data_IF_335898508924
#
_entry.id   IF_335898508924
#
_cell.length_a   1.000
_cell.length_b   1.000
_cell.length_c   1.000
_cell.angle_alpha   90.00
_cell.angle_beta   90.00
_cell.angle_gamma   90.00
#
_symmetry.space_group_name_H-M   'P 1'
#
loop_
_entity.id
_entity.type
_entity.pdbx_description
1 polymer ?
#
# COMPACT_ATOMS: atom_id res chain seq x y z
N UNK A 1 -8.17 -39.79 -45.50
CA UNK A 1 -7.52 -39.93 -44.38
C UNK A 1 -6.81 -39.01 -43.48
N UNK A 2 -5.58 -38.49 -44.94
CA UNK A 2 -4.22 -37.72 -44.38
C UNK A 2 -5.15 -36.47 -44.36
N UNK A 3 -6.51 -35.66 -44.97
CA UNK A 3 -6.57 -34.10 -44.83
C UNK A 3 -7.65 -34.58 -43.61
N UNK A 4 -8.32 -35.69 -42.93
CA UNK A 4 -9.03 -35.50 -41.44
C UNK A 4 -8.06 -34.82 -40.51
N UNK A 5 -6.61 -35.52 -40.42
CA UNK A 5 -5.92 -35.49 -39.41
C UNK A 5 -4.98 -33.99 -39.37
N UNK A 6 -4.87 -33.65 -40.62
CA UNK A 6 -4.09 -31.95 -41.17
C UNK A 6 -4.99 -31.48 -40.25
N UNK A 7 -6.97 -31.34 -40.65
CA UNK A 7 -7.68 -30.30 -39.69
C UNK A 7 -8.10 -30.58 -38.06
N UNK A 8 -7.81 -31.74 -38.10
CA UNK A 8 -7.84 -31.51 -36.43
C UNK A 8 -6.61 -31.34 -35.58
N UNK A 9 -5.58 -31.22 -36.44
CA UNK A 9 -4.59 -30.91 -36.02
C UNK A 9 -4.05 -29.32 -35.98
N UNK A 10 -4.66 -28.57 -36.98
CA UNK A 10 -4.43 -27.10 -37.04
C UNK A 10 -5.86 -26.78 -36.42
N UNK A 11 -7.03 -27.34 -36.10
CA UNK A 11 -8.17 -26.76 -34.94
C UNK A 11 -7.41 -27.10 -33.73
N UNK A 12 -6.70 -27.77 -33.30
CA UNK A 12 -5.95 -28.04 -32.07
C UNK A 12 -5.33 -26.99 -31.65
N UNK A 13 -4.41 -26.17 -32.60
CA UNK A 13 -3.12 -25.66 -32.76
C UNK A 13 -4.24 -24.14 -32.13
N UNK A 14 -5.24 -23.88 -33.20
CA UNK A 14 -6.23 -22.60 -32.68
C UNK A 14 -7.02 -22.59 -31.34
N UNK A 15 -7.27 -23.72 -30.85
CA UNK A 15 -7.62 -23.80 -29.68
C UNK A 15 -6.84 -23.84 -28.06
N UNK A 16 -5.88 -24.00 -28.95
CA UNK A 16 -4.04 -23.63 -27.72
C UNK A 16 -3.91 -22.65 -27.57
N UNK A 17 -3.80 -21.30 -28.58
CA UNK A 17 -3.09 -20.13 -28.35
C UNK A 17 -4.39 -19.18 -27.68
N UNK A 18 -5.68 -19.72 -27.59
CA UNK A 18 -7.08 -18.82 -26.74
C UNK A 18 -6.67 -18.58 -25.45
N UNK A 19 -6.19 -19.76 -24.74
CA UNK A 19 -5.79 -20.04 -23.12
C UNK A 19 -4.54 -19.45 -22.45
N UNK A 20 -3.53 -18.70 -23.37
CA UNK A 20 -2.74 -17.92 -22.92
C UNK A 20 -2.99 -16.25 -23.00
N UNK A 21 -4.04 -15.53 -23.58
CA UNK A 21 -4.25 -14.14 -23.58
C UNK A 21 -5.29 -13.78 -22.35
N UNK A 22 -6.02 -15.19 -21.92
CA UNK A 22 -7.03 -14.96 -21.04
C UNK A 22 -6.53 -14.67 -19.60
N UNK A 23 -5.21 -15.24 -19.04
CA UNK A 23 -4.31 -14.38 -17.97
C UNK A 23 -3.75 -12.74 -17.71
N UNK A 24 -3.96 -12.59 -19.20
CA UNK A 24 -3.55 -10.87 -19.10
C UNK A 24 -4.13 -9.91 -19.65
N UNK A 25 -5.54 -10.03 -19.48
CA UNK A 25 -6.50 -9.51 -19.84
C UNK A 25 -6.98 -8.68 -18.50
N UNK A 26 -6.65 -9.51 -17.63
CA UNK A 26 -6.49 -8.57 -16.08
C UNK A 26 -5.57 -8.00 -15.27
N UNK A 27 -4.75 -8.02 -16.02
CA UNK A 27 -3.44 -7.31 -15.67
C UNK A 27 -3.35 -6.47 -16.41
N UNK A 28 -2.90 -5.18 -15.52
CA UNK A 28 -2.30 -3.71 -16.11
C UNK A 28 -0.98 -2.93 -15.51
N UNK A 29 -0.65 -2.66 -16.33
CA UNK A 29 0.91 -1.88 -15.96
C UNK A 29 1.33 -1.43 -15.06
N UNK A 30 1.81 -0.86 -13.70
CA UNK A 30 2.06 0.53 -13.23
C UNK A 30 3.60 0.63 -13.39
N UNK A 31 3.94 1.90 -12.97
CA UNK A 31 5.31 2.53 -12.46
C UNK A 31 5.47 2.26 -11.31
N UNK A 32 6.98 2.16 -11.01
CA UNK A 32 7.81 2.07 -10.22
C UNK A 32 8.60 3.44 -10.16
N UNK A 33 9.03 4.62 -9.31
CA UNK A 33 9.36 5.40 -9.04
C UNK A 33 9.81 6.09 -7.99
N UNK A 34 10.67 5.79 -7.14
CA UNK A 34 11.32 6.29 -6.20
C UNK A 34 11.14 5.41 -5.36
N UNK A 35 10.95 3.90 -5.49
CA UNK A 35 10.05 2.55 -4.48
C UNK A 35 8.60 2.82 -4.46
N UNK A 36 7.85 3.78 -5.76
CA UNK A 36 6.34 4.16 -4.88
C UNK A 36 6.06 3.42 -6.57
N UNK A 37 4.83 3.00 -6.11
CA UNK A 37 4.13 1.84 -7.37
C UNK A 37 2.80 3.09 -7.74
N UNK A 38 2.59 3.47 -8.94
CA UNK A 38 1.56 4.42 -9.45
C UNK A 38 0.54 3.40 -10.59
N UNK A 39 -0.21 3.85 -10.65
CA UNK A 39 -1.61 3.63 -11.73
C UNK A 39 -2.26 4.22 -12.44
N UNK A 40 -2.20 4.10 -13.63
CA UNK A 40 -2.94 5.47 -14.31
C UNK A 40 -4.52 5.10 -13.79
N UNK A 41 -5.23 6.42 -13.77
CA UNK A 41 -6.24 6.39 -13.09
C UNK A 41 -6.98 7.88 -13.90
N UNK A 42 -8.50 7.97 -13.72
CA UNK A 42 -9.02 9.13 -14.52
C UNK A 42 -10.13 9.99 -13.47
N UNK A 43 -9.74 11.38 -12.95
CA UNK A 43 -10.50 11.90 -12.10
C UNK A 43 -10.65 13.29 -12.77
N UNK A 44 -12.11 13.30 -12.86
CA UNK A 44 -13.31 14.48 -13.29
C UNK A 44 -12.64 14.29 -15.06
N UNK A 45 -12.47 13.59 -15.61
CA UNK A 45 -12.19 13.34 -17.27
C UNK A 45 -10.69 13.76 -17.57
N UNK A 46 -10.04 13.92 -16.38
CA UNK A 46 -8.62 14.18 -17.00
C UNK A 46 -7.68 12.55 -16.60
N UNK A 47 -7.14 12.19 -17.72
CA UNK A 47 -5.83 10.90 -17.29
C UNK A 47 -4.58 11.42 -16.05
N UNK A 48 -4.54 10.88 -15.25
CA UNK A 48 -3.56 11.41 -14.17
C UNK A 48 -3.15 9.69 -13.52
N UNK A 49 -2.02 10.00 -12.30
CA UNK A 49 -1.55 8.84 -11.68
C UNK A 49 -1.81 8.54 -10.00
N UNK A 50 -2.39 7.34 -9.64
CA UNK A 50 -2.61 7.18 -8.36
C UNK A 50 -1.57 6.42 -7.70
N UNK A 51 -0.98 7.10 -6.74
CA UNK A 51 0.13 5.95 -5.98
C UNK A 51 -0.88 5.69 -5.09
N UNK A 52 0.09 4.02 -5.24
CA UNK A 52 -0.93 2.73 -4.35
C UNK A 52 -0.37 2.80 -2.87
N UNK A 53 -1.20 2.79 -1.65
CA UNK A 53 -0.90 2.81 -0.66
C UNK A 53 -1.67 1.73 0.17
N UNK A 54 -1.32 1.67 1.65
CA UNK A 54 -2.21 0.65 2.11
C UNK A 54 -2.59 1.59 3.38
N UNK A 55 -2.82 3.10 3.21
CA UNK A 55 -3.49 3.49 3.81
C UNK A 55 -5.25 3.37 4.40
N UNK A 56 -5.36 3.72 5.02
CA UNK A 56 -7.08 3.61 5.25
C UNK A 56 -8.27 4.21 3.98
N UNK A 57 -7.59 5.49 3.87
CA UNK A 57 -8.60 6.22 2.91
C UNK A 57 -8.52 5.64 1.57
N UNK A 58 -9.20 5.06 1.06
CA UNK A 58 -9.92 4.55 -0.42
C UNK A 58 -9.05 5.50 -1.14
N UNK A 59 -9.24 6.93 -2.22
CA UNK A 59 -8.83 7.43 -2.94
C UNK A 59 -8.48 8.81 -2.51
N UNK A 60 -7.47 9.99 -3.00
CA UNK A 60 -7.63 11.38 -2.21
C UNK A 60 -6.76 12.07 -3.53
N UNK A 61 -7.24 13.01 -3.31
CA UNK A 61 -6.53 14.05 -4.51
C UNK A 61 -5.25 14.64 -3.51
N UNK A 62 -4.20 15.60 -4.40
CA UNK A 62 -3.40 16.28 -3.22
C UNK A 62 -3.81 18.21 -3.89
N UNK A 63 -3.46 18.71 -2.69
CA UNK A 63 -4.37 20.13 -3.20
C UNK A 63 -4.06 20.65 -4.39
N UNK A 64 -3.03 20.31 -4.82
CA UNK A 64 -2.15 20.79 -6.44
C UNK A 64 -3.17 20.12 -7.49
N UNK A 65 -3.38 19.05 -7.03
CA UNK A 65 -4.38 18.13 -8.24
C UNK A 65 -5.68 18.59 -8.07
N UNK A 66 -6.20 18.44 -7.05
CA UNK A 66 -7.69 19.48 -6.79
C UNK A 66 -7.45 20.86 -7.36
N UNK A 67 -6.80 21.59 -7.41
CA UNK A 67 -6.53 22.88 -8.03
C UNK A 67 -6.58 22.81 -9.64
N UNK A 68 -5.98 22.48 -9.70
CA UNK A 68 -5.27 22.43 -11.37
C UNK A 68 -7.20 21.41 -12.37
N UNK A 69 -7.82 20.61 -11.36
CA UNK A 69 -9.01 20.19 -11.98
C UNK A 69 -10.24 21.04 -11.71
N UNK A 70 -10.07 22.45 -10.82
CA UNK A 70 -10.90 22.91 -10.63
C UNK A 70 -11.66 22.00 -9.66
N UNK A 71 -11.24 21.41 -8.62
CA UNK A 71 -12.26 21.32 -7.75
C UNK A 71 -12.68 22.01 -6.83
N UNK A 72 -14.18 21.75 -6.25
CA UNK A 72 -14.43 22.51 -5.00
C UNK A 72 -13.94 22.05 -3.87
N UNK A 73 -13.15 22.09 -3.09
CA UNK A 73 -12.60 22.01 -1.89
C UNK A 73 -13.26 22.20 -0.70
N UNK A 74 -13.80 21.31 -0.02
CA UNK A 74 -14.97 21.29 1.41
C UNK A 74 -14.21 20.82 2.75
N UNK A 75 -13.79 22.44 3.28
CA UNK A 75 -12.67 22.35 4.39
C UNK A 75 -13.52 21.42 5.65
N UNK A 76 -12.99 20.96 6.68
CA UNK A 76 -12.91 20.11 7.82
C UNK A 76 -14.14 21.23 8.72
N UNK A 77 -14.90 20.82 9.57
CA UNK A 77 -15.32 21.77 10.35
C UNK A 77 -14.29 21.83 11.76
N UNK A 78 -13.76 23.62 12.01
CA UNK A 78 -12.85 24.01 13.01
C UNK A 78 -13.20 22.55 14.29
N UNK A 79 -12.01 22.00 14.88
CA UNK A 79 -12.34 21.72 15.99
C UNK A 79 -11.50 21.95 17.18
N UNK A 80 -11.92 22.52 18.10
CA UNK A 80 -11.39 23.21 19.07
C UNK A 80 -10.28 22.02 19.99
N UNK A 81 -8.96 23.42 20.19
CA UNK A 81 -7.74 22.36 20.31
C UNK A 81 -8.11 21.62 21.85
N UNK A 82 -8.87 21.50 22.61
CA UNK A 82 -9.47 20.97 23.84
C UNK A 82 -9.87 19.55 23.23
N UNK A 83 -10.30 19.46 22.21
CA UNK A 83 -11.74 18.24 21.75
C UNK A 83 -10.61 17.48 20.47
N UNK A 84 -9.96 17.75 20.17
CA UNK A 84 -8.78 17.13 19.29
C UNK A 84 -7.54 16.17 20.02
N UNK A 85 -7.49 17.13 20.93
CA UNK A 85 -6.77 16.14 21.95
C UNK A 85 -7.35 14.85 22.37
N UNK A 86 -8.64 14.48 22.24
CA UNK A 86 -9.49 13.45 22.40
C UNK A 86 -10.09 12.59 21.30
N UNK A 87 -9.36 12.89 20.38
CA UNK A 87 -9.97 12.49 19.17
C UNK A 87 -9.32 10.85 19.10
N UNK A 88 -9.69 9.60 18.77
CA UNK A 88 -9.16 8.68 17.89
C UNK A 88 -8.62 9.18 16.67
N UNK A 89 -7.73 8.40 16.18
CA UNK A 89 -7.10 8.83 14.69
C UNK A 89 -8.23 8.44 14.01
N UNK A 90 -8.94 7.31 14.04
CA UNK A 90 -10.01 7.30 13.12
C UNK A 90 -11.04 8.47 12.92
N UNK A 91 -10.91 8.94 14.07
CA UNK A 91 -12.29 10.30 14.42
C UNK A 91 -11.58 11.52 13.23
N UNK A 92 -9.90 11.21 13.62
CA UNK A 92 -9.41 12.60 12.41
C UNK A 92 -9.33 12.54 10.93
N UNK A 93 -9.72 10.92 10.61
CA UNK A 93 -10.03 10.48 9.33
C UNK A 93 -11.08 11.16 8.40
N UNK A 94 -12.41 11.47 9.67
CA UNK A 94 -13.53 12.46 9.35
C UNK A 94 -13.19 14.00 9.25
N UNK A 95 -12.12 14.10 9.79
CA UNK A 95 -11.65 15.69 9.76
C UNK A 95 -10.12 16.09 8.59
N UNK A 96 -11.05 15.48 7.18
CA UNK A 96 -9.73 15.96 5.91
C UNK A 96 -10.90 16.65 5.25
N UNK A 97 -10.32 17.77 4.97
CA UNK A 97 -10.71 18.34 3.59
C UNK A 97 -11.23 17.60 2.31
N UNK A 98 -12.24 17.48 1.35
CA UNK A 98 -12.96 16.63 0.86
C UNK A 98 -13.24 17.50 -0.36
N UNK A 99 -13.47 16.71 -1.47
CA UNK A 99 -14.26 16.63 -2.81
C UNK A 99 -15.22 15.94 -2.93
N UNK A 100 -16.83 16.41 -3.41
CA UNK A 100 -17.69 15.65 -3.44
C UNK A 100 -17.83 15.35 -5.04
N UNK A 101 -19.10 14.42 -5.27
CA UNK A 101 -19.54 14.19 -6.67
C UNK A 101 -18.24 14.37 -7.76
N UNK A 102 -16.77 13.77 -7.75
CA UNK A 102 -16.06 13.53 -8.73
C UNK A 102 -15.97 12.14 -9.46
N UNK A 103 -16.89 12.16 -10.54
CA UNK A 103 -16.07 11.24 -11.42
C UNK A 103 -14.91 10.14 -11.37
N UNK A 104 -15.04 9.30 -10.99
CA UNK A 104 -13.28 8.85 -10.82
C UNK A 104 -13.50 7.47 -11.89
N UNK A 105 -12.43 6.86 -12.65
CA UNK A 105 -12.20 5.63 -12.86
C UNK A 105 -10.70 5.03 -12.89
N UNK A 106 -10.59 3.84 -12.32
CA UNK A 106 -9.93 3.35 -12.18
C UNK A 106 -9.49 2.25 -13.23
N UNK A 107 -8.50 1.63 -13.95
CA UNK A 107 -8.58 0.90 -15.07
C UNK A 107 -9.10 0.89 -16.01
N UNK A 108 -10.22 1.62 -16.19
CA UNK A 108 -11.09 2.00 -17.11
C UNK A 108 -12.71 1.53 -16.73
N UNK A 109 -12.63 1.33 -15.35
CA UNK A 109 -14.08 0.89 -14.79
C UNK A 109 -14.10 1.78 -13.84
N UNK A 110 -15.42 2.54 -14.11
CA UNK A 110 -16.06 3.90 -13.14
C UNK A 110 -16.41 3.18 -11.44
N UNK A 111 -16.08 4.55 -10.69
CA UNK A 111 -15.71 3.80 -9.18
C UNK A 111 -16.64 4.59 -8.53
N UNK A 112 -17.29 4.24 -7.73
CA UNK A 112 -18.58 4.79 -7.09
C UNK A 112 -17.92 5.39 -5.63
N UNK A 113 -17.87 6.60 -5.99
CA UNK A 113 -17.44 7.09 -4.31
C UNK A 113 -18.25 8.50 -4.31
N UNK A 114 -18.35 8.72 -2.84
CA UNK A 114 -19.02 9.48 -2.64
C UNK A 114 -18.23 11.05 -2.69
N UNK A 115 -17.26 10.36 -1.89
CA UNK A 115 -15.93 11.90 -1.97
C UNK A 115 -14.82 11.43 -1.93
N UNK A 116 -13.46 12.66 -2.42
CA UNK A 116 -12.57 12.06 -2.16
C UNK A 116 -11.90 13.09 -0.89
N UNK A 117 -10.83 12.28 -0.56
CA UNK A 117 -10.07 13.24 0.80
C UNK A 117 -9.37 14.05 0.21
N UNK A 118 -8.85 15.22 0.61
CA UNK A 118 -7.90 16.46 -0.29
C UNK A 118 -6.61 16.06 1.24
N UNK A 119 -5.56 16.19 0.33
CA UNK A 119 -4.56 15.97 1.34
C UNK A 119 -3.25 16.98 1.18
N UNK A 120 -2.68 17.70 1.74
CA UNK A 120 -1.85 18.82 1.51
C UNK A 120 -0.25 17.98 1.02
N UNK A 121 -0.55 19.01 -0.47
CA UNK A 121 0.92 18.33 -1.08
C UNK A 121 1.13 19.03 -2.17
N UNK A 122 1.95 19.93 -2.45
CA UNK A 122 2.06 20.67 -4.06
C UNK A 122 2.62 19.19 -5.37
N UNK A 123 2.45 18.52 -5.32
CA UNK A 123 2.55 17.52 -6.16
C UNK A 123 1.56 17.83 -6.72
N UNK A 124 0.72 17.31 -8.16
CA UNK A 124 -0.24 16.73 -8.37
C UNK A 124 0.01 15.44 -8.91
N UNK A 125 -1.00 15.06 -7.89
CA UNK A 125 -1.09 13.18 -7.16
C UNK A 125 -2.26 13.23 -6.58
N UNK A 126 -2.51 11.97 -7.66
CA UNK A 126 -3.65 10.94 -6.38
C UNK A 126 -3.35 10.34 -5.26
N UNK A 127 -3.63 9.46 -4.59
CA UNK A 127 -3.41 8.34 -3.57
C UNK A 127 -4.29 6.95 -3.29
N UNK A 128 -4.34 6.18 -3.60
CA UNK A 128 -5.31 5.30 -3.92
C UNK A 128 -4.88 3.49 -2.89
N UNK A 129 -5.62 3.78 -1.97
CA UNK A 129 -5.19 2.41 -1.01
C UNK A 129 -5.96 1.60 -1.55
N UNK A 130 -5.20 0.88 -1.17
CA UNK A 130 -4.89 -1.46 -1.62
C UNK A 130 -6.49 -1.91 -0.89
N UNK A 131 -7.49 -0.87 0.40
CA UNK A 131 -8.62 -1.03 0.84
C UNK A 131 -9.74 -0.78 -0.37
N UNK A 132 -9.22 -0.07 -1.56
CA UNK A 132 -10.68 0.19 -2.38
C UNK A 132 -10.84 -1.09 -3.24
N UNK A 133 -9.88 -2.31 -3.08
CA UNK A 133 -9.70 -3.56 -3.89
C UNK A 133 -10.14 -4.72 -2.61
N UNK A 134 -10.84 -4.87 -1.42
CA UNK A 134 -11.28 -5.78 -0.55
C UNK A 134 -12.08 -6.79 -1.04
N UNK A 135 -12.85 -6.38 -1.92
CA UNK A 135 -13.77 -8.19 -2.76
C UNK A 135 -13.07 -8.53 -3.61
N UNK A 136 -11.72 -8.35 -4.17
CA UNK A 136 -10.37 -9.04 -5.20
C UNK A 136 -9.32 -9.60 -4.58
N UNK A 137 -8.94 -10.32 -5.73
CA UNK A 137 -7.07 -10.13 -5.23
C UNK A 137 -6.96 -9.58 -5.78
N UNK A 138 -5.42 -9.00 -5.12
CA UNK A 138 -4.68 -7.94 -6.39
C UNK A 138 -3.42 -8.90 -6.13
N UNK A 139 -2.69 -9.26 -7.29
CA UNK A 139 -1.33 -9.37 -7.19
C UNK A 139 -0.51 -8.47 -7.89
N UNK A 140 0.56 -8.30 -7.61
CA UNK A 140 1.32 -7.22 -7.52
C UNK A 140 2.60 -8.13 -8.13
N UNK A 141 2.94 -8.09 -9.39
CA UNK A 141 4.28 -8.50 -10.52
C UNK A 141 5.10 -7.84 -10.85
N UNK A 142 6.14 -7.64 -9.22
CA UNK A 142 7.34 -6.31 -9.54
C UNK A 142 8.32 -6.49 -10.80
N UNK A 143 8.79 -8.04 -11.09
CA UNK A 143 9.79 -8.20 -12.52
C UNK A 143 9.23 -7.61 -13.50
N UNK A 144 7.38 -7.79 -13.48
CA UNK A 144 6.99 -7.40 -14.79
C UNK A 144 6.37 -6.24 -15.01
N UNK A 145 6.58 -5.48 -13.74
CA UNK A 145 5.67 -4.32 -13.43
C UNK A 145 4.23 -4.56 -13.81
N UNK A 146 3.52 -5.67 -13.50
CA UNK A 146 2.01 -5.37 -13.31
C UNK A 146 1.24 -6.00 -12.46
N UNK A 147 0.48 -5.36 -12.41
CA UNK A 147 -0.81 -5.47 -11.32
C UNK A 147 -1.95 -6.07 -12.05
N UNK A 148 -2.34 -7.18 -11.42
CA UNK A 148 -3.76 -8.55 -11.79
C UNK A 148 -4.91 -8.10 -10.99
N UNK A 149 -5.97 -7.74 -11.28
CA UNK A 149 -7.31 -8.02 -10.38
C UNK A 149 -7.66 -9.04 -10.60
N UNK A 150 -8.13 -10.25 -9.97
CA UNK A 150 -8.49 -11.69 -10.27
C UNK A 150 -9.94 -11.83 -8.91
N UNK A 151 -10.39 -12.39 -9.43
CA UNK A 151 -11.70 -12.83 -8.66
C UNK A 151 -11.28 -13.81 -7.41
N UNK A 152 -11.80 -13.44 -6.48
CA UNK A 152 -11.76 -14.19 -4.62
C UNK A 152 -11.70 -15.37 -4.83
N UNK A 153 -12.23 -16.24 -6.34
CA UNK A 153 -12.25 -17.66 -6.43
C UNK A 153 -11.27 -18.35 -6.76
N UNK A 154 -10.33 -16.99 -7.55
CA UNK A 154 -8.99 -17.27 -8.16
C UNK A 154 -7.98 -18.01 -8.01
N UNK A 155 -7.80 -17.84 -6.44
CA UNK A 155 -6.84 -18.37 -5.69
C UNK A 155 -7.31 -18.41 -4.43
N UNK A 156 -7.36 -19.52 -3.44
CA UNK A 156 -7.05 -20.16 -2.25
C UNK A 156 -5.53 -20.01 -1.39
N UNK A 157 -6.21 -17.99 -1.10
CA UNK A 157 -5.12 -17.98 -0.21
C UNK A 157 -4.62 -18.48 0.93
N UNK A 158 -5.22 -19.33 1.69
CA UNK A 158 -4.88 -20.15 2.85
C UNK A 158 -3.61 -21.06 2.22
N UNK A 159 -3.65 -21.83 1.19
CA UNK A 159 -2.84 -22.67 0.33
C UNK A 159 -1.48 -22.46 -0.08
N UNK A 160 -1.07 -20.85 -0.23
CA UNK A 160 -0.73 -19.80 -0.67
C UNK A 160 0.09 -18.70 0.10
N UNK A 161 -0.17 -18.93 1.45
CA UNK A 161 -0.08 -18.13 2.20
C UNK A 161 1.72 -18.57 3.26
N UNK A 162 2.42 -17.26 2.66
CA UNK A 162 3.80 -17.79 3.06
C UNK A 162 4.22 -16.73 4.24
N UNK A 163 3.78 -15.28 4.50
CA UNK A 163 3.90 -14.45 5.39
C UNK A 163 2.51 -14.67 6.73
N UNK A 164 3.28 -14.27 7.83
CA UNK A 164 2.76 -14.29 8.79
C UNK A 164 1.66 -12.97 8.93
N UNK A 165 0.43 -12.58 8.61
CA UNK A 165 -0.04 -11.54 8.52
C UNK A 165 -0.95 -11.12 9.49
N UNK A 166 -1.48 -10.00 10.43
CA UNK A 166 -2.16 -9.17 10.66
C UNK A 166 -3.22 -8.03 10.73
N UNK A 167 -3.90 -7.61 11.00
CA UNK A 167 -4.96 -6.25 10.99
C UNK A 167 -4.19 -5.65 12.26
N UNK A 168 -3.27 -4.69 12.25
CA UNK A 168 -3.42 -3.19 13.80
C UNK A 168 -4.60 -2.94 13.77
N UNK A 169 -4.56 -2.25 15.07
CA UNK A 169 -5.72 -1.79 15.76
C UNK A 169 -6.70 -0.80 14.45
N UNK A 170 -5.92 -0.33 14.03
CA UNK A 170 -6.41 0.63 13.02
C UNK A 170 -6.69 0.67 11.69
N UNK A 171 -6.54 -1.03 11.15
CA UNK A 171 -6.93 -1.91 10.07
C UNK A 171 -6.30 -1.69 9.12
N UNK A 172 -4.96 -1.49 9.61
CA UNK A 172 -3.98 -1.88 8.61
C UNK A 172 -3.39 -2.93 8.03
N UNK A 173 -2.88 -3.56 7.16
CA UNK A 173 -1.88 -4.53 7.16
C UNK A 173 -0.95 -4.56 7.94
N UNK A 174 -0.36 -5.77 9.09
CA UNK A 174 1.23 -5.78 9.47
C UNK A 174 1.90 -6.97 9.27
N UNK A 175 3.00 -7.06 9.13
CA UNK A 175 3.76 -8.29 8.61
C UNK A 175 4.70 -8.66 9.71
N UNK A 176 4.65 -10.07 10.15
CA UNK A 176 5.92 -9.69 11.08
C UNK A 176 7.32 -10.58 10.52
N UNK A 177 8.40 -10.18 11.25
CA UNK A 177 9.82 -9.98 10.94
C UNK A 177 10.71 -10.43 11.37
N UNK A 178 11.90 -11.03 10.96
CA UNK A 178 13.09 -11.27 11.95
C UNK A 178 13.55 -10.07 11.80
N UNK A 179 14.23 -9.27 12.67
CA UNK A 179 15.76 -8.48 12.27
C UNK A 179 16.68 -9.03 13.05
N UNK A 180 17.85 -9.25 12.27
CA UNK A 180 19.40 -9.76 12.93
C UNK A 180 19.58 -10.49 13.44
N UNK A 181 18.45 -11.58 12.96
CA UNK A 181 18.24 -13.08 13.38
C UNK A 181 17.78 -13.11 14.97
N UNK A 182 17.72 -12.06 15.75
CA UNK A 182 17.16 -11.70 17.29
C UNK A 182 15.86 -11.61 17.58
N UNK A 183 15.33 -10.64 16.90
CA UNK A 183 13.84 -9.95 17.56
C UNK A 183 12.34 -10.48 16.28
N UNK A 184 11.34 -11.05 16.73
CA UNK A 184 10.23 -10.67 15.78
C UNK A 184 9.60 -9.67 15.77
N UNK A 185 9.11 -8.64 14.73
CA UNK A 185 8.96 -7.24 15.34
C UNK A 185 7.52 -7.49 14.21
N UNK A 186 6.32 -6.88 14.86
CA UNK A 186 5.32 -6.86 13.89
C UNK A 186 5.04 -5.06 13.21
N UNK A 187 5.28 -5.31 11.76
CA UNK A 187 5.46 -4.22 11.25
C UNK A 187 4.18 -3.37 10.06
N UNK A 188 3.85 -2.18 10.07
CA UNK A 188 2.79 -1.77 9.17
C UNK A 188 3.41 -2.19 7.78
N UNK A 189 2.68 -3.10 6.97
CA UNK A 189 3.29 -2.93 5.51
C UNK A 189 2.70 -2.13 4.56
N UNK A 190 3.94 -1.26 4.84
CA UNK A 190 3.33 -0.07 3.48
C UNK A 190 3.70 -0.13 2.34
N UNK A 191 2.73 -0.29 1.49
CA UNK A 191 2.89 -0.12 -0.26
C UNK A 191 3.36 1.18 -0.43
N UNK A 192 4.37 1.71 -1.38
CA UNK A 192 4.81 3.40 -1.63
C UNK A 192 5.41 3.65 -0.38
N UNK A 193 5.76 2.93 0.48
CA UNK A 193 7.06 3.79 1.79
C UNK A 193 8.07 4.00 0.90
N UNK A 194 8.90 4.80 0.61
CA UNK A 194 9.99 4.77 -0.24
C UNK A 194 11.29 4.61 0.73
N UNK A 195 11.27 3.81 2.09
CA UNK A 195 12.01 3.94 2.65
C UNK A 195 12.26 2.09 2.87
N UNK A 196 13.20 1.61 4.02
CA UNK A 196 13.37 0.31 4.00
C UNK A 196 12.62 -0.05 4.77
N UNK A 197 13.01 0.38 6.34
CA UNK A 197 12.00 -0.03 8.00
C UNK A 197 12.15 1.33 8.38
N UNK A 198 10.81 1.35 8.93
CA UNK A 198 10.79 2.36 9.63
C UNK A 198 10.45 1.46 11.77
N UNK A 199 11.21 1.41 12.84
CA UNK A 199 10.85 1.25 14.03
C UNK A 199 10.74 1.91 14.87
N UNK A 200 9.72 1.58 16.11
CA UNK A 200 9.68 2.34 17.55
C UNK A 200 11.42 2.49 18.09
N UNK A 201 11.42 3.50 18.93
CA UNK A 201 12.66 3.63 20.26
C UNK A 201 13.01 2.30 20.84
N UNK A 202 11.95 1.65 21.16
CA UNK A 202 12.03 0.54 21.74
C UNK A 202 13.02 -0.87 20.96
N UNK A 203 12.35 -0.68 20.28
CA UNK A 203 12.73 -1.53 19.20
C UNK A 203 14.08 -1.50 18.42
N UNK A 204 14.63 -0.10 18.46
CA UNK A 204 15.90 0.68 17.78
C UNK A 204 17.17 0.01 19.23
N UNK A 205 16.31 0.29 20.67
CA UNK A 205 17.38 -0.13 21.71
C UNK A 205 17.32 -1.59 21.65
N UNK A 206 16.41 -2.34 21.95
CA UNK A 206 16.62 -3.84 21.53
C UNK A 206 17.81 -4.30 20.59
N UNK A 207 17.41 -3.81 19.56
CA UNK A 207 18.49 -4.22 18.38
C UNK A 207 19.94 -3.35 18.19
N UNK A 208 19.46 -2.10 19.12
CA UNK A 208 21.73 -1.65 20.00
C UNK A 208 21.62 -0.16 18.78
N UNK A 209 20.64 0.15 17.87
CA UNK A 209 21.00 0.58 16.38
C UNK A 209 21.12 2.42 17.60
N UNK A 210 20.37 2.59 18.52
CA UNK A 210 20.54 3.95 19.10
C UNK A 210 22.29 4.22 19.86
N UNK A 211 23.26 3.27 19.90
CA UNK A 211 24.48 3.39 19.85
C UNK A 211 25.36 3.32 18.89
N UNK A 212 24.62 2.39 17.64
CA UNK A 212 25.45 2.52 16.73
C UNK A 212 25.71 3.77 15.96
N UNK A 213 24.63 3.90 16.00
CA UNK A 213 23.98 5.53 14.56
C UNK A 213 23.50 6.42 15.47
N UNK A 214 23.75 7.50 16.13
CA UNK A 214 23.03 8.72 17.02
C UNK A 214 22.36 9.68 16.11
N UNK A 215 21.40 9.84 17.01
CA UNK A 215 20.31 10.22 16.17
C UNK A 215 20.79 12.23 15.67
N UNK A 216 20.34 12.37 14.46
CA UNK A 216 20.66 13.40 13.76
C UNK A 216 19.85 14.43 14.73
N UNK A 217 20.23 16.31 14.82
CA UNK A 217 19.54 17.02 15.47
C UNK A 217 18.47 17.27 15.73
N UNK A 218 17.47 16.48 14.55
CA UNK A 218 15.84 16.39 14.68
C UNK A 218 15.44 14.88 14.80
N UNK A 219 16.24 14.64 16.23
CA UNK A 219 15.68 13.61 17.02
C UNK A 219 15.19 12.01 16.07
N UNK A 220 16.22 11.81 14.79
CA UNK A 220 15.79 10.87 13.86
C UNK A 220 17.15 9.94 13.79
N UNK A 221 17.39 8.74 13.85
CA UNK A 221 18.61 8.19 13.55
C UNK A 221 18.24 6.74 11.85
N UNK A 222 19.55 6.86 11.93
CA UNK A 222 18.99 5.66 10.51
C UNK A 222 20.46 4.39 10.74
N UNK A 223 20.08 3.25 10.83
CA UNK A 223 21.16 2.14 11.09
C UNK A 223 20.96 1.27 9.67
N UNK A 224 21.82 0.04 9.47
CA UNK A 224 21.19 -0.91 8.12
C UNK A 224 20.96 -2.15 8.66
N UNK A 225 20.46 -2.95 9.07
CA UNK A 225 20.34 -3.86 9.41
C UNK A 225 20.90 -5.12 8.71
N UNK A 226 21.69 -6.10 9.31
CA UNK A 226 22.39 -7.17 9.12
C UNK A 226 21.86 -8.32 7.87
N UNK A 227 20.35 -8.12 8.55
CA UNK A 227 19.26 -8.92 8.11
C UNK A 227 18.31 -8.79 8.31
N UNK A 228 16.64 -9.02 7.36
CA UNK A 228 15.32 -8.78 7.83
C UNK A 228 14.64 -10.36 7.08
N UNK A 229 14.35 -10.99 7.68
CA UNK A 229 13.97 -12.01 7.30
C UNK A 229 12.56 -11.90 7.31
N UNK A 230 11.62 -12.01 6.38
CA UNK A 230 9.97 -12.11 6.19
C UNK A 230 9.52 -13.79 5.40
N UNK A 231 8.72 -14.52 6.10
CA UNK A 231 8.31 -15.40 5.29
C UNK A 231 9.68 -16.46 4.99
N UNK A 232 9.85 -17.07 3.78
CA UNK A 232 10.73 -18.20 3.44
C UNK A 232 11.77 -16.61 2.61
N UNK A 233 11.52 -15.50 3.29
CA UNK A 233 12.62 -14.66 2.25
C UNK A 233 13.68 -13.83 3.51
N UNK A 234 14.80 -13.49 2.91
CA UNK A 234 15.69 -12.65 3.62
C UNK A 234 16.51 -11.57 2.87
N UNK A 235 16.31 -10.33 3.42
CA UNK A 235 17.36 -9.51 2.82
C UNK A 235 18.60 -9.23 3.70
N UNK A 236 19.12 -9.13 2.85
CA UNK A 236 20.59 -8.08 3.65
C UNK A 236 20.52 -6.50 3.46
N UNK A 237 20.99 -5.78 4.14
CA UNK A 237 21.81 -4.38 4.07
C UNK A 237 20.50 -3.03 3.70
N UNK A 238 19.35 -3.48 5.01
CA UNK A 238 18.29 -2.99 4.53
C UNK A 238 18.42 -1.05 5.55
N UNK A 239 18.27 -0.66 5.53
CA UNK A 239 18.22 0.92 6.00
C UNK A 239 17.24 0.60 6.75
N UNK A 240 17.13 0.95 8.80
CA UNK A 240 16.08 1.33 9.43
C UNK A 240 16.09 2.98 9.96
N UNK A 241 14.67 3.09 10.04
CA UNK A 241 14.75 4.79 10.56
C UNK A 241 14.06 5.03 11.88
N UNK A 242 14.38 5.34 12.62
CA UNK A 242 13.95 5.47 14.31
C UNK A 242 13.88 6.58 14.98
N UNK A 243 13.21 6.88 15.45
CA UNK A 243 13.53 7.56 16.44
C UNK A 243 14.40 8.07 17.68
N UNK A 244 14.71 9.41 18.32
CA UNK A 244 16.29 8.99 18.89
C UNK A 244 15.04 9.21 20.68
N UNK A 245 14.08 9.35 20.79
CA UNK A 245 13.39 9.46 21.99
C UNK A 245 12.27 8.67 21.97
N UNK A 246 11.78 8.28 23.74
CA UNK A 246 11.12 7.33 23.70
C UNK A 246 9.57 8.01 23.62
N UNK A 247 8.57 7.48 22.71
CA UNK A 247 7.61 8.25 22.24
C UNK A 247 6.39 8.16 23.62
N UNK A 248 5.37 8.56 23.37
CA UNK A 248 4.58 8.29 24.22
C UNK A 248 3.58 7.09 24.16
N UNK A 249 4.14 6.07 25.20
CA UNK A 249 3.74 4.85 25.71
C UNK A 249 2.30 4.55 24.87
N UNK A 250 2.24 3.95 23.94
CA UNK A 250 1.03 2.97 23.87
C UNK A 250 1.28 1.64 24.60
N UNK A 251 0.43 1.37 25.67
CA UNK A 251 0.71 0.22 26.77
C UNK A 251 0.72 -0.87 25.70
N UNK A 252 1.69 -1.92 25.28
CA UNK A 252 1.84 -3.31 24.80
C UNK A 252 1.01 -3.79 25.88
N UNK A 253 -0.61 -4.15 25.19
CA UNK A 253 -1.31 -5.53 26.13
C UNK A 253 -0.14 -6.45 26.18
N UNK A 254 0.18 -6.92 27.15
CA UNK A 254 0.59 -8.64 27.16
C UNK A 254 -0.16 -9.21 26.69
N UNK A 255 -0.63 -9.54 25.92
CA UNK A 255 -1.36 -10.41 25.60
C UNK A 255 -0.48 -12.20 25.72
N UNK A 256 -0.63 -11.86 27.01
CA UNK A 256 -0.61 -13.71 27.54
C UNK A 256 -1.52 -13.86 27.81
N UNK A 257 -2.72 -14.61 27.56
CA UNK A 257 -3.59 -15.78 27.70
C UNK A 257 -4.28 -15.54 26.44
#
# INVERSE_FOLDING_TARGET
MRSFRLFLAVSLVIWSSNSLAAADENCRPFEVNNGRISIPVNIAGTETRAIINSGLQTLGVSTALAELLGLEVIEPEPVSAQRARYLPQLTQLGQLSRVENVPVSVFGQDVQMDQLYVFDQDLQVANLSVMMFQDVVIQMDYPQSRMCVLPPTSINLEDVANISMRTTLLGAPAIEVIINGREYVWLDFQIGYPGGVSIDFETAEDLGFLEESPANANGSGTATTESLAFGPYELGGINATYSAEEGPRVRRSSLED
#
